data_IF_863020412692
#
_entry.id   IF_863020412692
#
_cell.length_a   1.000
_cell.length_b   1.000
_cell.length_c   1.000
_cell.angle_alpha   90.00
_cell.angle_beta   90.00
_cell.angle_gamma   90.00
#
_symmetry.space_group_name_H-M   'P 1'
#
loop_
_entity.id
_entity.type
_entity.pdbx_description
1 polymer ?
#
# COMPACT_ATOMS: atom_id res chain seq x y z
N UNK A 1 12.27 10.90 -5.19
CA UNK A 1 11.68 10.79 -6.28
C UNK A 1 9.76 10.82 -6.04
N UNK A 2 9.07 11.12 -7.00
CA UNK A 2 7.34 11.21 -6.65
C UNK A 2 7.12 9.96 -7.26
N UNK A 3 6.72 9.26 -6.26
CA UNK A 3 6.24 8.11 -6.75
C UNK A 3 5.39 7.76 -8.17
N UNK A 4 5.77 7.53 -9.01
CA UNK A 4 4.55 7.21 -9.76
C UNK A 4 3.47 6.00 -9.10
N UNK A 5 2.46 6.43 -9.15
CA UNK A 5 1.10 5.63 -8.94
C UNK A 5 1.01 4.89 -10.08
N UNK A 6 0.91 3.49 -9.65
CA UNK A 6 0.68 2.58 -10.76
C UNK A 6 -1.22 2.44 -11.24
N UNK A 7 -1.64 2.72 -13.07
CA UNK A 7 -2.54 2.48 -13.37
C UNK A 7 -3.44 1.70 -12.70
N UNK A 8 -4.42 1.98 -12.06
CA UNK A 8 -5.72 0.67 -11.68
C UNK A 8 -6.63 -0.38 -12.88
N UNK A 9 -6.56 -0.81 -13.05
CA UNK A 9 -7.46 -1.93 -14.01
C UNK A 9 -8.24 -2.58 -13.57
N UNK A 10 -8.71 -2.96 -12.02
CA UNK A 10 -9.90 -3.29 -11.36
C UNK A 10 -9.80 -4.65 -11.60
N UNK A 11 -8.88 -5.45 -12.51
CA UNK A 11 -8.95 -7.00 -12.87
C UNK A 11 -7.81 -7.65 -12.59
N UNK A 12 -6.87 -7.10 -12.19
CA UNK A 12 -5.43 -7.58 -11.83
C UNK A 12 -5.48 -8.30 -10.60
N UNK A 13 -5.34 -9.65 -10.09
CA UNK A 13 -5.36 -9.96 -9.04
C UNK A 13 -4.39 -10.22 -7.89
N UNK A 14 -3.24 -8.82 -8.25
CA UNK A 14 -1.86 -8.84 -7.66
C UNK A 14 -2.47 -7.49 -7.26
N UNK A 15 -3.28 -6.67 -8.09
CA UNK A 15 -3.69 -5.49 -7.46
C UNK A 15 -4.67 -5.37 -6.15
N UNK A 16 -4.24 -4.79 -5.44
CA UNK A 16 -4.94 -4.20 -4.01
C UNK A 16 -5.60 -2.99 -4.16
N UNK A 17 -6.69 -3.16 -3.88
CA UNK A 17 -7.71 -1.73 -4.64
C UNK A 17 -7.50 -0.71 -3.59
N UNK A 18 -7.64 -0.93 -2.07
CA UNK A 18 -6.99 -0.38 -1.22
C UNK A 18 -5.55 0.53 -0.90
N UNK A 19 -5.25 -0.15 -1.11
CA UNK A 19 -3.26 -0.24 -1.37
C UNK A 19 -3.21 0.78 -2.26
N UNK A 20 -3.69 0.67 -3.43
CA UNK A 20 -3.58 1.66 -4.39
C UNK A 20 -4.46 2.89 -4.19
N UNK A 21 -5.85 2.93 -3.65
CA UNK A 21 -6.28 4.26 -3.73
C UNK A 21 -5.73 4.89 -1.98
N UNK A 22 -4.67 4.50 -1.31
CA UNK A 22 -3.96 5.16 0.10
C UNK A 22 -2.61 5.03 -0.95
N UNK A 23 -2.10 4.97 -1.85
CA UNK A 23 -1.04 5.40 -2.47
C UNK A 23 -1.59 6.40 -3.68
N UNK A 24 -3.05 7.16 -4.19
CA UNK A 24 -3.57 7.89 -5.34
C UNK A 24 -3.27 9.07 -3.82
N UNK A 25 -3.64 8.97 -2.71
CA UNK A 25 -4.40 9.68 -2.02
C UNK A 25 -3.04 10.26 -1.22
N UNK A 26 -1.94 9.79 -0.96
CA UNK A 26 -1.15 10.05 -0.10
C UNK A 26 0.16 10.46 -1.61
N UNK A 27 -0.15 10.85 -2.71
CA UNK A 27 0.78 10.99 -3.47
C UNK A 27 -0.16 12.39 -4.19
N UNK A 28 -0.90 11.92 -4.89
CA UNK A 28 -1.61 13.11 -5.71
C UNK A 28 -2.95 13.75 -5.14
N UNK A 29 -3.68 13.28 -4.38
CA UNK A 29 -4.81 13.92 -3.62
C UNK A 29 -4.22 14.80 -2.50
N UNK A 30 -4.26 16.17 -3.11
CA UNK A 30 -3.70 17.17 -2.13
C UNK A 30 -5.27 17.36 -0.62
N UNK A 31 -5.23 17.53 0.18
CA UNK A 31 -5.97 17.58 1.41
C UNK A 31 -6.99 19.12 1.13
N UNK A 32 -6.45 20.14 0.92
CA UNK A 32 -7.75 21.09 0.87
C UNK A 32 -7.84 20.98 -1.18
N UNK A 33 -7.99 19.89 -2.10
CA UNK A 33 -8.63 20.17 -3.45
C UNK A 33 -9.79 19.72 -3.03
N UNK A 34 -10.53 20.12 -4.36
CA UNK A 34 -12.15 19.85 -4.59
C UNK A 34 -11.78 19.01 -4.89
N UNK A 35 -13.69 18.41 -4.89
CA UNK A 35 -14.06 16.87 -5.71
C UNK A 35 -13.68 17.46 -6.49
N UNK A 36 -14.00 17.98 -7.50
CA UNK A 36 -13.89 18.25 -9.36
C UNK A 36 -12.31 17.68 -9.36
N UNK A 37 -11.31 18.23 -8.52
CA UNK A 37 -9.94 17.73 -8.51
C UNK A 37 -9.76 15.98 -8.16
N UNK A 38 -10.55 15.96 -6.99
CA UNK A 38 -10.37 14.15 -7.02
C UNK A 38 -10.68 13.61 -8.05
N UNK A 39 -12.06 13.85 -8.49
CA UNK A 39 -12.71 13.03 -9.53
C UNK A 39 -11.78 12.90 -10.56
N UNK A 40 -11.29 14.01 -11.30
CA UNK A 40 -10.16 14.35 -12.15
C UNK A 40 -8.69 13.85 -12.03
N UNK A 41 -8.16 13.70 -10.95
CA UNK A 41 -6.97 12.69 -10.35
C UNK A 41 -7.69 11.12 -10.52
N UNK A 42 -8.69 10.38 -10.04
CA UNK A 42 -8.72 9.64 -9.80
C UNK A 42 -9.09 8.70 -11.30
N UNK A 43 -9.65 9.34 -12.06
CA UNK A 43 -10.08 8.64 -13.48
C UNK A 43 -8.64 8.97 -14.34
N UNK A 44 -8.30 10.09 -14.07
CA UNK A 44 -6.99 9.87 -14.90
C UNK A 44 -5.68 8.39 -14.19
N UNK A 45 -5.63 8.19 -13.42
CA UNK A 45 -5.05 6.90 -12.98
C UNK A 45 -6.07 5.27 -12.74
N UNK A 46 -7.31 5.62 -13.46
CA UNK A 46 -7.79 4.50 -14.17
C UNK A 46 -6.56 3.92 -15.58
N UNK A 47 -6.66 2.98 -15.60
CA UNK A 47 -5.99 2.56 -17.31
C UNK A 47 -7.30 2.53 -18.26
N UNK A 48 -7.14 3.67 -19.64
CA UNK A 48 -8.07 3.33 -20.17
C UNK A 48 -8.81 2.03 -20.82
N UNK A 49 -9.65 1.50 -21.15
CA UNK A 49 -10.39 0.60 -21.32
C UNK A 49 -10.23 -0.73 -20.76
N UNK A 50 -9.97 -0.51 -19.24
CA UNK A 50 -10.00 -1.83 -18.28
C UNK A 50 -11.34 -1.36 -17.41
N UNK A 51 -11.78 -2.55 -16.91
CA UNK A 51 -12.68 -3.08 -15.97
C UNK A 51 -13.16 -1.48 -15.17
N UNK A 52 -11.88 -0.86 -14.29
CA UNK A 52 -11.93 -0.05 -13.60
C UNK A 52 -12.68 1.33 -14.16
N UNK A 53 -12.29 1.78 -15.55
CA UNK A 53 -11.99 2.42 -16.67
C UNK A 53 -13.89 2.48 -16.93
N UNK A 54 -14.08 1.98 -17.58
CA UNK A 54 -15.73 0.92 -17.96
C UNK A 54 -16.58 1.44 -16.94
N UNK A 55 -16.24 1.02 -15.26
CA UNK A 55 -17.26 1.39 -14.72
C UNK A 55 -17.19 2.37 -14.42
N UNK A 56 -16.28 3.42 -14.05
CA UNK A 56 -16.19 4.56 -13.95
C UNK A 56 -16.69 5.72 -14.74
N UNK A 57 -17.09 4.74 -16.13
CA UNK A 57 -17.68 6.17 -17.22
C UNK A 57 -18.87 5.42 -17.69
N UNK A 58 -19.13 4.38 -17.48
CA UNK A 58 -20.76 3.81 -17.77
C UNK A 58 -21.44 3.19 -16.57
N UNK A 59 -21.11 2.80 -15.62
CA UNK A 59 -21.54 2.15 -13.85
C UNK A 59 -21.89 3.35 -13.69
N UNK A 60 -21.28 4.52 -13.25
CA UNK A 60 -21.15 5.69 -12.46
C UNK A 60 -21.90 6.72 -13.15
N UNK A 61 -22.93 7.41 -12.81
CA UNK A 61 -23.92 8.83 -12.65
C UNK A 61 -23.44 9.65 -12.83
N UNK A 62 -23.32 11.03 -13.08
CA UNK A 62 -22.97 12.06 -13.13
C UNK A 62 -22.78 12.52 -11.95
N UNK A 63 -24.04 12.49 -11.11
CA UNK A 63 -24.34 12.69 -10.03
C UNK A 63 -23.14 12.28 -8.92
N UNK A 64 -22.83 11.00 -9.47
CA UNK A 64 -21.94 10.27 -8.38
C UNK A 64 -21.00 10.47 -8.27
N UNK A 65 -20.32 10.50 -9.80
CA UNK A 65 -19.05 11.35 -9.92
C UNK A 65 -18.34 13.06 -9.48
N UNK A 66 -19.61 13.43 -9.47
CA UNK A 66 -19.76 14.83 -8.44
C UNK A 66 -19.47 14.63 -6.86
N UNK A 67 -19.75 13.72 -6.21
CA UNK A 67 -19.72 13.24 -4.81
C UNK A 67 -18.54 12.48 -5.11
N UNK A 68 -16.96 12.95 -4.43
CA UNK A 68 -16.19 11.76 -3.90
C UNK A 68 -16.48 11.11 -3.11
N UNK A 69 -17.05 11.55 -2.01
CA UNK A 69 -17.69 10.54 -1.29
C UNK A 69 -18.68 9.25 -1.16
N UNK A 70 -19.35 9.45 -2.27
CA UNK A 70 -20.45 8.54 -3.17
C UNK A 70 -19.08 7.87 -4.28
N UNK A 71 -18.85 8.40 -4.73
CA UNK A 71 -17.29 7.56 -6.04
C UNK A 71 -17.11 6.49 -4.71
N UNK A 72 -16.39 6.74 -3.56
CA UNK A 72 -15.39 6.22 -2.96
C UNK A 72 -16.05 4.90 -1.95
N UNK A 73 -17.52 5.10 -2.23
CA UNK A 73 -18.55 4.61 -1.65
C UNK A 73 -18.51 3.41 -2.20
N UNK A 74 -19.09 3.69 -3.45
CA UNK A 74 -19.45 2.75 -5.02
C UNK A 74 -18.17 1.86 -4.88
N UNK A 75 -17.03 2.60 -5.20
CA UNK A 75 -15.54 2.16 -5.43
C UNK A 75 -15.11 0.95 -4.26
N UNK A 76 -15.57 0.63 -3.07
CA UNK A 76 -14.95 0.14 -2.22
C UNK A 76 -16.35 -0.80 -2.05
N UNK A 77 -17.44 -1.02 -2.56
CA UNK A 77 -18.46 -1.60 -2.62
C UNK A 77 -17.90 -2.46 -4.10
N UNK A 78 -17.84 -1.94 -5.04
CA UNK A 78 -17.34 -2.97 -5.98
C UNK A 78 -15.67 -3.97 -5.66
N UNK A 79 -14.76 -3.09 -5.41
CA UNK A 79 -13.75 -3.97 -5.20
C UNK A 79 -13.45 -3.61 -3.72
N UNK A 80 -14.11 -4.66 -3.27
CA UNK A 80 -13.92 -4.25 -1.66
C UNK A 80 -12.30 -4.71 -0.91
N UNK A 81 -12.00 -4.59 0.03
CA UNK A 81 -10.54 -4.58 0.77
C UNK A 81 -10.59 -6.02 0.56
N UNK A 82 -9.37 -6.63 -0.45
CA UNK A 82 -8.88 -8.26 0.20
C UNK A 82 -8.39 -8.07 1.74
N UNK A 83 -9.02 -8.82 2.37
CA UNK A 83 -8.99 -9.42 3.36
C UNK A 83 -7.35 -9.73 3.44
N UNK A 84 -7.01 -9.10 4.44
CA UNK A 84 -5.52 -9.67 5.03
C UNK A 84 -5.85 -11.08 5.98
N UNK A 85 -5.98 -11.77 4.77
CA UNK A 85 -5.34 -13.45 5.97
C UNK A 85 -4.53 -13.29 6.78
N UNK A 86 -4.82 -12.65 8.09
CA UNK A 86 -3.95 -12.72 8.94
C UNK A 86 -3.05 -14.36 8.78
N UNK A 87 -1.53 -14.39 8.67
CA UNK A 87 -1.04 -15.26 8.77
C UNK A 87 -0.74 -15.74 10.16
N UNK A 88 -1.10 -17.05 9.98
CA UNK A 88 -1.59 -17.92 10.92
C UNK A 88 -0.22 -17.89 12.03
N UNK A 89 0.02 -17.95 13.16
CA UNK A 89 0.65 -17.86 14.10
C UNK A 89 2.03 -19.14 13.37
N UNK A 90 1.84 -19.77 12.97
CA UNK A 90 2.29 -21.08 12.34
C UNK A 90 3.87 -20.37 10.91
N UNK A 91 2.72 -19.39 10.44
CA UNK A 91 3.39 -18.64 9.19
C UNK A 91 3.80 -17.50 9.56
N UNK A 92 3.96 -16.75 10.74
CA UNK A 92 5.12 -16.14 11.54
C UNK A 92 6.14 -16.83 11.74
N UNK A 93 5.93 -17.56 12.67
CA UNK A 93 6.67 -18.85 13.45
C UNK A 93 7.63 -19.31 12.53
N UNK A 94 7.57 -20.04 11.14
CA UNK A 94 7.68 -20.47 10.06
C UNK A 94 8.78 -19.75 9.19
N UNK A 95 8.42 -17.98 9.05
CA UNK A 95 9.25 -17.23 8.71
C UNK A 95 10.54 -16.64 9.89
N UNK A 96 9.92 -16.96 10.85
CA UNK A 96 11.07 -16.41 11.68
C UNK A 96 12.03 -17.43 11.56
N UNK A 97 11.88 -18.31 12.01
CA UNK A 97 12.65 -19.51 12.21
C UNK A 97 13.83 -19.67 10.69
N UNK A 98 13.61 -18.82 9.42
CA UNK A 98 14.15 -18.54 8.41
C UNK A 98 15.14 -17.39 8.82
N UNK A 99 14.89 -16.34 9.67
CA UNK A 99 15.94 -15.17 9.39
C UNK A 99 16.27 -15.27 11.05
N UNK A 100 16.34 -16.41 11.98
CA UNK A 100 17.10 -16.98 13.10
C UNK A 100 18.60 -16.59 12.46
N UNK A 101 19.67 -15.90 12.92
CA UNK A 101 20.75 -15.60 12.50
C UNK A 101 21.18 -16.56 13.54
N UNK A 102 22.37 -17.70 13.43
CA UNK A 102 22.67 -18.53 13.58
C UNK A 102 23.60 -17.90 14.56
N UNK A 103 23.38 -18.65 15.95
CA UNK A 103 23.76 -18.22 17.35
C UNK A 103 25.83 -17.96 17.28
N UNK A 104 26.56 -18.34 16.28
CA UNK A 104 27.94 -17.93 16.09
C UNK A 104 28.08 -16.42 15.26
N UNK A 105 26.71 -15.91 14.39
CA UNK A 105 27.01 -15.05 14.15
C UNK A 105 26.43 -13.39 14.89
N UNK A 106 25.90 -13.93 15.75
CA UNK A 106 25.58 -12.78 16.80
C UNK A 106 26.51 -12.10 17.58
N UNK A 107 26.74 -11.07 17.17
CA UNK A 107 27.89 -10.44 17.66
C UNK A 107 29.18 -10.49 16.98
N UNK A 108 29.38 -11.30 15.71
CA UNK A 108 30.49 -11.04 14.76
C UNK A 108 30.54 -9.59 14.04
N UNK A 109 31.44 -8.57 14.29
CA UNK A 109 31.78 -7.97 13.67
C UNK A 109 32.24 -8.03 12.17
N UNK A 110 31.61 -7.90 10.89
CA UNK A 110 32.09 -8.15 9.73
C UNK A 110 32.70 -6.84 9.31
N UNK A 111 33.89 -6.73 9.27
CA UNK A 111 34.83 -5.54 8.67
C UNK A 111 34.70 -5.50 6.94
N UNK A 112 33.65 -4.88 6.48
CA UNK A 112 33.22 -4.68 5.39
C UNK A 112 34.33 -3.21 5.29
N UNK A 113 35.88 -3.76 4.33
CA UNK A 113 36.68 -2.06 4.54
C UNK A 113 36.01 -2.03 2.84
N UNK A 114 35.51 -0.60 3.36
CA UNK A 114 35.18 0.07 2.11
C UNK A 114 34.67 1.65 3.08
N UNK A 115 35.49 2.28 3.06
CA UNK A 115 35.29 4.26 3.66
C UNK A 115 33.63 4.45 3.65
N UNK A 116 33.22 4.54 4.60
CA UNK A 116 31.75 6.09 4.78
C UNK A 116 30.80 5.72 5.36
N UNK A 117 30.10 4.65 6.10
CA UNK A 117 29.23 4.30 6.53
C UNK A 117 28.74 5.07 7.72
N UNK A 118 27.93 6.24 7.92
CA UNK A 118 27.32 7.10 9.09
C UNK A 118 26.23 6.29 10.09
N UNK A 119 27.23 6.34 11.35
CA UNK A 119 26.21 5.51 11.79
C UNK A 119 24.67 5.46 12.18
N UNK A 120 24.00 5.03 12.50
CA UNK A 120 22.29 5.01 12.76
C UNK A 120 22.24 3.40 14.09
N UNK A 121 22.75 4.43 15.21
CA UNK A 121 22.09 3.35 16.74
C UNK A 121 20.92 2.99 16.35
N UNK A 122 20.31 1.78 16.30
CA UNK A 122 19.12 1.10 16.23
C UNK A 122 19.12 0.89 18.38
N UNK A 123 18.63 1.14 19.22
CA UNK A 123 18.32 1.11 19.56
C UNK A 123 17.30 0.16 20.18
N UNK A 124 17.06 -1.08 19.40
CA UNK A 124 16.25 -1.99 20.10
C UNK A 124 15.29 -1.46 21.76
N UNK A 125 14.12 -1.43 22.19
CA UNK A 125 13.90 -1.75 23.58
C UNK A 125 13.81 -2.85 24.22
N UNK A 126 14.59 -3.22 24.93
CA UNK A 126 14.58 -4.20 26.09
C UNK A 126 12.92 -4.70 26.03
N UNK A 127 12.79 -5.66 25.91
CA UNK A 127 11.27 -6.78 26.49
C UNK A 127 11.45 -7.18 27.38
N UNK A 128 11.72 -6.87 28.57
CA UNK A 128 11.61 -7.00 29.99
C UNK A 128 10.50 -8.56 29.93
N UNK A 129 11.07 -9.65 29.85
CA UNK A 129 10.05 -10.80 30.14
C UNK A 129 10.02 -10.66 31.82
N UNK A 130 8.90 -10.17 32.30
CA UNK A 130 8.31 -10.48 33.71
C UNK A 130 8.07 -11.66 34.26
N UNK A 131 8.68 -12.78 34.66
CA UNK A 131 8.52 -14.57 35.00
C UNK A 131 7.12 -14.02 36.00
#
# INVERSE_FOLDING_TARGET
MPSDVEMFTGSKASQNPQRWLRKLEGAKLKPDSDAAAYAWVFSRHLEPGSRADMWYNDELSDADRKDWTVTLTKFNAKWPSVARTEPSTEDWQLKLEGHVLPAHLVGVHIEDDDEGAQFVQICLPSLAVTR
#
